data_IF_161653311627
#
_entry.id   IF_161653311627
#
_cell.length_a   1.000
_cell.length_b   1.000
_cell.length_c   1.000
_cell.angle_alpha   90.00
_cell.angle_beta   90.00
_cell.angle_gamma   90.00
#
_symmetry.space_group_name_H-M   'P 1'
#
loop_
_entity.id
_entity.type
_entity.pdbx_description
1 polymer ?
#
# COMPACT_ATOMS: atom_id res chain seq x y z
N UNK A 1 -22.49 25.37 40.98
CA UNK A 1 -20.63 24.98 40.21
C UNK A 1 -21.06 23.61 39.64
N UNK A 2 -20.95 23.94 37.84
CA UNK A 2 -20.47 22.60 37.19
C UNK A 2 -19.89 23.36 35.88
N UNK A 3 -18.67 23.44 35.99
CA UNK A 3 -17.85 24.05 34.68
C UNK A 3 -17.66 22.63 33.50
N UNK A 4 -18.63 23.07 32.39
CA UNK A 4 -18.31 22.35 31.58
C UNK A 4 -17.42 22.82 30.20
N UNK A 5 -16.29 22.05 29.88
CA UNK A 5 -15.26 22.56 29.08
C UNK A 5 -15.96 22.24 28.03
N UNK A 6 -16.02 22.99 26.84
CA UNK A 6 -16.23 23.81 25.31
C UNK A 6 -14.66 23.32 24.47
N UNK A 7 -15.42 21.96 23.63
CA UNK A 7 -14.29 21.96 22.66
C UNK A 7 -14.28 23.05 21.14
N UNK A 8 -13.37 23.14 20.69
CA UNK A 8 -13.33 24.35 19.49
C UNK A 8 -13.85 23.13 17.93
N UNK A 9 -14.82 23.54 17.53
CA UNK A 9 -15.26 23.11 16.48
C UNK A 9 -14.09 23.64 14.98
N UNK A 10 -13.49 22.69 14.96
CA UNK A 10 -12.71 22.92 13.68
C UNK A 10 -13.51 23.51 12.40
N UNK A 11 -13.26 24.47 11.99
CA UNK A 11 -14.14 24.70 10.52
C UNK A 11 -12.94 24.33 9.50
N UNK A 12 -13.74 23.17 8.72
CA UNK A 12 -13.57 22.65 7.40
C UNK A 12 -12.76 24.29 6.23
N UNK A 13 -11.88 24.05 6.23
CA UNK A 13 -12.05 25.69 5.10
C UNK A 13 -11.97 24.94 3.57
N UNK A 14 -13.00 24.55 3.03
CA UNK A 14 -12.89 24.57 1.22
C UNK A 14 -12.80 25.32 0.49
N UNK A 15 -11.27 25.10 0.06
CA UNK A 15 -10.36 25.96 -0.83
C UNK A 15 -11.68 26.11 -2.31
N UNK A 16 -12.26 27.18 -2.40
CA UNK A 16 -13.20 27.48 -3.39
C UNK A 16 -12.14 27.98 -4.39
N UNK A 17 -11.59 26.92 -5.68
CA UNK A 17 -10.86 27.79 -6.64
C UNK A 17 -11.49 29.11 -7.42
N UNK A 18 -11.14 30.29 -7.38
CA UNK A 18 -12.25 30.88 -7.94
C UNK A 18 -11.51 31.19 -9.50
N UNK A 19 -12.27 30.67 -10.39
CA UNK A 19 -12.12 30.43 -11.94
C UNK A 19 -12.12 32.05 -12.51
N UNK A 20 -10.92 32.34 -11.87
CA UNK A 20 -10.36 33.09 -12.63
C UNK A 20 -10.86 33.64 -14.80
N UNK A 21 -11.92 34.11 -14.75
CA UNK A 21 -12.54 34.59 -16.10
C UNK A 21 -11.68 35.05 -16.90
N UNK A 22 -11.10 34.40 -17.97
CA UNK A 22 -9.89 35.34 -19.10
C UNK A 22 -11.08 36.14 -19.97
N UNK A 23 -11.16 37.40 -19.90
CA UNK A 23 -11.60 37.95 -21.02
C UNK A 23 -11.10 37.57 -22.48
N UNK A 24 -12.25 36.97 -23.12
CA UNK A 24 -12.32 36.70 -24.53
C UNK A 24 -11.39 37.98 -25.36
N UNK A 25 -9.99 38.10 -25.46
CA UNK A 25 -9.04 39.09 -26.50
C UNK A 25 -10.13 38.21 -27.99
N UNK A 26 -11.18 38.65 -28.36
CA UNK A 26 -11.81 38.46 -29.34
C UNK A 26 -10.36 38.69 -30.92
N UNK A 27 -10.42 37.56 -31.83
CA UNK A 27 -9.46 37.54 -32.54
C UNK A 27 -9.22 38.51 -33.32
N UNK A 28 -8.24 39.70 -34.26
CA UNK A 28 -8.15 40.73 -35.13
C UNK A 28 -9.34 39.91 -36.09
N UNK A 29 -9.85 40.47 -36.71
CA UNK A 29 -10.42 39.94 -38.40
C UNK A 29 -9.78 39.98 -39.05
N UNK A 30 -9.02 38.73 -39.43
CA UNK A 30 -8.43 38.17 -40.59
C UNK A 30 -9.45 39.28 -41.63
N UNK A 31 -8.70 40.30 -42.44
CA UNK A 31 -9.69 41.21 -43.44
C UNK A 31 -9.62 40.07 -44.50
N UNK A 32 -10.72 40.85 -45.85
CA UNK A 32 -10.92 39.68 -46.89
C UNK A 32 -9.30 39.31 -47.42
N UNK A 33 -9.37 38.04 -48.15
CA UNK A 33 -8.43 37.25 -48.13
C UNK A 33 -7.90 38.08 -49.80
N UNK A 34 -7.19 38.45 -50.07
CA UNK A 34 -6.82 39.11 -51.38
C UNK A 34 -5.46 38.39 -52.44
N UNK A 35 -6.51 37.55 -52.88
CA UNK A 35 -5.59 36.61 -53.47
C UNK A 35 -4.61 37.30 -54.98
N UNK A 36 -3.37 38.02 -53.72
CA UNK A 36 -2.61 38.49 -54.86
C UNK A 36 -1.82 37.40 -55.64
N UNK A 37 -1.45 37.78 -56.89
CA UNK A 37 -0.53 36.67 -57.88
C UNK A 37 0.54 36.64 -57.10
N UNK A 38 1.35 35.26 -57.04
CA UNK A 38 2.94 35.55 -56.66
C UNK A 38 3.87 36.11 -57.83
N UNK A 39 4.40 37.18 -57.25
CA UNK A 39 5.97 37.69 -57.69
C UNK A 39 6.37 36.69 -59.08
N UNK A 40 6.49 37.21 -60.07
CA UNK A 40 7.64 36.72 -60.71
C UNK A 40 9.24 36.45 -60.18
N UNK A 41 9.36 35.94 -60.58
CA UNK A 41 10.86 35.42 -60.77
C UNK A 41 11.90 36.74 -61.07
N UNK A 42 11.28 37.93 -62.01
CA UNK A 42 12.08 38.91 -62.50
C UNK A 42 11.62 39.80 -61.12
N UNK A 43 10.18 39.82 -60.92
CA UNK A 43 10.14 40.95 -59.70
C UNK A 43 10.56 40.77 -58.69
N UNK A 44 10.76 39.49 -58.03
CA UNK A 44 11.55 39.53 -56.95
C UNK A 44 12.81 39.64 -56.76
N UNK A 45 13.93 39.36 -58.41
CA UNK A 45 14.68 39.80 -58.61
C UNK A 45 14.90 41.60 -58.22
N UNK A 46 14.58 42.29 -58.90
CA UNK A 46 14.54 43.75 -59.32
C UNK A 46 14.15 44.05 -57.83
N UNK A 47 13.51 43.58 -56.90
CA UNK A 47 13.53 44.04 -55.34
C UNK A 47 14.34 43.44 -54.44
N UNK A 48 15.50 42.85 -54.75
CA UNK A 48 16.49 41.93 -54.06
C UNK A 48 17.44 43.52 -53.95
N UNK A 49 17.81 44.52 -55.02
CA UNK A 49 18.48 45.01 -55.28
C UNK A 49 18.31 46.58 -54.74
N UNK A 50 16.67 46.63 -54.26
CA UNK A 50 16.30 47.91 -54.06
C UNK A 50 16.85 48.44 -52.67
N UNK A 51 17.53 47.54 -51.83
CA UNK A 51 18.04 47.85 -50.72
C UNK A 51 19.71 48.64 -50.81
N UNK A 52 20.36 47.64 -51.57
CA UNK A 52 21.26 47.77 -52.29
C UNK A 52 21.94 49.17 -52.53
N UNK A 53 20.45 49.44 -53.56
CA UNK A 53 20.88 50.44 -54.33
C UNK A 53 20.25 51.75 -53.23
N UNK A 54 19.62 51.32 -52.26
CA UNK A 54 19.40 52.47 -51.54
C UNK A 54 20.37 53.27 -50.25
N UNK A 55 20.80 52.41 -50.18
CA UNK A 55 22.23 52.72 -49.11
C UNK A 55 23.26 52.61 -50.20
N UNK A 56 23.75 52.63 -50.75
CA UNK A 56 24.35 53.35 -52.13
C UNK A 56 24.35 54.60 -52.30
N UNK A 57 22.54 54.78 -52.15
CA UNK A 57 22.12 56.19 -52.71
C UNK A 57 22.29 57.13 -50.82
N UNK A 58 22.22 56.38 -49.94
CA UNK A 58 22.56 57.25 -48.71
C UNK A 58 23.63 57.48 -48.77
N UNK A 59 24.81 56.53 -49.03
CA UNK A 59 26.90 56.62 -48.99
C UNK A 59 26.37 58.06 -49.83
N UNK A 60 26.45 58.25 -51.11
CA UNK A 60 26.57 59.56 -51.77
C UNK A 60 25.73 60.03 -51.50
N UNK A 61 24.54 60.60 -50.53
CA UNK A 61 24.42 61.13 -50.22
C UNK A 61 25.35 62.94 -49.62
N UNK A 62 25.39 64.17 -50.32
CA UNK A 62 26.38 65.01 -50.02
C UNK A 62 25.68 65.95 -49.73
N UNK A 63 24.06 65.69 -48.73
CA UNK A 63 23.07 67.09 -48.32
C UNK A 63 22.92 66.52 -46.75
N UNK A 64 23.38 67.43 -45.76
CA UNK A 64 23.74 66.62 -44.19
C UNK A 64 24.79 66.58 -43.57
N UNK A 65 25.62 67.24 -43.22
CA UNK A 65 26.56 66.62 -42.07
C UNK A 65 27.12 65.18 -41.38
N UNK A 66 26.22 63.86 -42.06
CA UNK A 66 26.57 63.11 -41.38
C UNK A 66 27.22 62.08 -42.54
N UNK A 67 28.71 61.73 -42.38
CA UNK A 67 29.17 60.82 -43.17
C UNK A 67 29.18 59.79 -42.17
N UNK A 68 28.49 58.71 -42.78
CA UNK A 68 28.23 57.45 -42.21
C UNK A 68 29.81 56.72 -42.21
N UNK A 69 30.70 57.10 -41.12
CA UNK A 69 31.89 56.49 -41.16
C UNK A 69 31.49 54.50 -41.13
N UNK A 70 32.11 53.52 -41.57
CA UNK A 70 31.78 52.74 -41.08
C UNK A 70 32.76 52.16 -39.99
N UNK A 71 32.31 52.36 -38.91
CA UNK A 71 32.81 52.22 -37.53
C UNK A 71 32.78 50.43 -37.35
N UNK A 72 34.55 49.98 -37.71
CA UNK A 72 34.80 48.56 -37.40
C UNK A 72 34.15 48.17 -36.39
N UNK A 73 33.60 47.05 -36.24
CA UNK A 73 32.93 46.15 -34.76
C UNK A 73 34.08 46.17 -33.87
N UNK A 74 35.65 46.33 -34.07
CA UNK A 74 36.56 46.41 -33.41
C UNK A 74 36.60 47.86 -32.44
N UNK A 75 36.60 48.01 -31.05
CA UNK A 75 37.33 48.69 -29.77
C UNK A 75 38.40 49.09 -30.15
N UNK A 76 38.61 50.16 -30.13
CA UNK A 76 40.53 50.13 -29.85
C UNK A 76 40.59 49.98 -28.49
N UNK A 77 41.98 49.41 -28.01
CA UNK A 77 42.17 49.02 -26.70
C UNK A 77 42.38 49.24 -25.98
N UNK A 78 42.31 50.78 -25.55
CA UNK A 78 41.86 51.68 -24.69
C UNK A 78 40.72 52.09 -24.45
N UNK A 79 39.92 51.62 -24.68
CA UNK A 79 38.37 51.72 -24.54
C UNK A 79 37.83 50.95 -23.39
N UNK A 80 36.86 50.84 -22.96
CA UNK A 80 36.04 50.28 -21.80
C UNK A 80 35.95 48.91 -22.26
N UNK A 81 35.47 48.80 -23.46
CA UNK A 81 34.68 47.49 -24.03
C UNK A 81 35.75 46.74 -25.06
N UNK A 82 37.18 47.46 -24.63
CA UNK A 82 38.41 46.21 -25.55
C UNK A 82 38.20 45.19 -24.78
N UNK A 83 37.89 44.00 -25.57
CA UNK A 83 38.41 42.11 -25.10
C UNK A 83 39.34 42.03 -26.08
N UNK A 84 40.21 41.57 -25.69
CA UNK A 84 40.72 40.93 -26.83
C UNK A 84 40.18 39.35 -27.36
N UNK A 85 40.78 39.57 -28.35
CA UNK A 85 40.44 38.44 -29.78
C UNK A 85 40.31 36.97 -28.78
N UNK A 86 41.41 36.40 -27.87
CA UNK A 86 41.28 34.96 -27.41
C UNK A 86 39.83 35.20 -26.50
N UNK A 87 39.79 36.05 -25.61
CA UNK A 87 38.47 36.01 -24.85
C UNK A 87 37.00 36.88 -25.13
N UNK A 88 37.27 37.13 -26.72
CA UNK A 88 35.96 37.99 -27.19
C UNK A 88 35.33 36.19 -27.70
N UNK A 89 35.17 35.24 -27.57
CA UNK A 89 34.81 34.03 -27.63
C UNK A 89 34.88 32.88 -26.53
N UNK A 90 34.00 32.17 -25.91
CA UNK A 90 33.91 31.08 -24.80
C UNK A 90 34.76 30.07 -25.70
N UNK A 91 35.64 29.74 -25.42
CA UNK A 91 36.30 29.22 -26.74
C UNK A 91 36.11 27.33 -25.91
N UNK A 92 35.82 27.27 -24.58
CA UNK A 92 35.33 25.76 -23.54
C UNK A 92 33.64 25.38 -23.50
N UNK A 93 33.06 25.86 -24.50
CA UNK A 93 31.75 25.36 -24.81
C UNK A 93 31.62 24.11 -24.48
N UNK A 94 31.95 23.38 -24.87
CA UNK A 94 32.38 21.54 -24.81
C UNK A 94 32.27 21.39 -23.80
N UNK A 95 33.09 22.05 -22.48
CA UNK A 95 33.07 21.49 -21.14
C UNK A 95 32.03 22.07 -20.34
N UNK A 96 31.21 23.07 -20.77
CA UNK A 96 30.10 23.79 -20.01
C UNK A 96 28.88 23.25 -20.28
N UNK A 97 28.68 22.39 -21.32
CA UNK A 97 28.11 21.56 -21.99
C UNK A 97 28.14 20.12 -21.15
N UNK A 98 28.71 19.66 -21.51
CA UNK A 98 29.68 18.95 -20.40
C UNK A 98 28.90 18.33 -18.76
N UNK A 99 29.30 19.40 -18.46
CA UNK A 99 29.28 20.24 -16.93
C UNK A 99 27.62 20.01 -17.01
N UNK A 100 26.69 20.67 -17.54
CA UNK A 100 25.56 20.56 -17.64
C UNK A 100 24.73 19.29 -17.87
N UNK A 101 25.34 18.78 -18.99
CA UNK A 101 24.91 16.86 -19.12
C UNK A 101 24.93 16.22 -17.88
N UNK A 102 26.10 16.17 -17.08
CA UNK A 102 26.81 15.26 -15.92
C UNK A 102 25.96 15.72 -14.51
N UNK A 103 25.34 16.78 -14.67
CA UNK A 103 24.85 17.79 -13.53
C UNK A 103 23.35 17.14 -13.79
N UNK A 104 22.68 17.25 -15.03
CA UNK A 104 21.34 16.59 -15.62
C UNK A 104 20.89 14.86 -15.11
N UNK A 105 22.45 14.12 -15.37
CA UNK A 105 22.62 13.10 -15.03
C UNK A 105 22.59 12.68 -13.77
N UNK A 106 23.65 13.56 -12.82
CA UNK A 106 23.58 13.75 -11.92
C UNK A 106 22.51 13.66 -10.75
N UNK A 107 21.49 14.28 -11.31
CA UNK A 107 20.20 14.96 -10.59
C UNK A 107 19.33 13.85 -10.88
N UNK A 108 19.64 12.97 -11.83
CA UNK A 108 18.36 11.85 -12.32
C UNK A 108 19.07 10.58 -10.93
N UNK A 109 19.97 10.56 -11.31
CA UNK A 109 20.62 9.44 -10.55
C UNK A 109 20.17 9.60 -8.72
N UNK A 110 20.45 10.61 -8.27
CA UNK A 110 20.14 10.77 -6.86
C UNK A 110 18.69 10.80 -6.83
N UNK A 111 17.58 11.15 -8.10
CA UNK A 111 16.45 11.16 -7.39
C UNK A 111 16.00 9.75 -7.54
N UNK A 112 16.67 8.71 -7.99
CA UNK A 112 16.18 6.98 -8.68
C UNK A 112 16.48 6.30 -7.31
N UNK A 113 17.99 7.31 -6.80
CA UNK A 113 18.31 6.49 -5.30
C UNK A 113 17.45 6.88 -4.50
N UNK A 114 17.04 8.13 -4.18
CA UNK A 114 16.26 8.60 -3.45
C UNK A 114 14.80 7.82 -3.04
N UNK A 115 14.54 7.60 -4.04
CA UNK A 115 12.93 6.52 -4.36
C UNK A 115 13.67 5.20 -3.93
N UNK A 116 14.79 5.00 -4.37
CA UNK A 116 15.21 3.07 -4.19
C UNK A 116 15.24 3.11 -2.43
N UNK A 117 15.67 4.03 -1.78
CA UNK A 117 16.28 4.57 -0.25
C UNK A 117 14.44 4.48 0.42
N UNK A 118 13.70 5.14 -0.06
CA UNK A 118 12.37 5.39 0.42
C UNK A 118 11.45 4.38 0.47
N UNK A 119 11.58 3.66 -0.66
CA UNK A 119 11.33 2.05 -0.63
C UNK A 119 11.43 1.15 0.26
N UNK A 120 12.50 0.84 0.21
CA UNK A 120 13.48 -0.15 0.77
C UNK A 120 12.79 0.30 2.57
N UNK A 121 12.96 1.82 2.85
CA UNK A 121 12.63 1.95 4.03
C UNK A 121 11.25 1.47 4.67
N UNK A 122 10.09 2.01 3.92
CA UNK A 122 9.04 1.95 4.14
C UNK A 122 8.62 0.25 3.72
N UNK A 123 9.12 -0.54 3.27
CA UNK A 123 9.04 -1.89 2.80
C UNK A 123 9.29 -2.42 4.30
N UNK A 124 10.65 -1.87 4.69
CA UNK A 124 11.15 -2.68 6.12
C UNK A 124 9.96 -2.41 7.27
N UNK A 125 9.85 -1.00 6.95
CA UNK A 125 8.90 -0.61 7.94
C UNK A 125 7.65 -1.62 8.15
N UNK A 126 7.15 -1.46 6.70
CA UNK A 126 5.59 -2.72 6.80
C UNK A 126 6.30 -3.89 7.12
N UNK A 127 7.08 -4.84 7.15
CA UNK A 127 7.69 -6.09 7.51
C UNK A 127 7.79 -5.65 9.15
N UNK A 128 8.55 -5.09 9.80
CA UNK A 128 8.46 -4.51 10.82
C UNK A 128 7.11 -4.64 11.79
N UNK A 129 6.16 -4.38 10.89
CA UNK A 129 4.78 -3.88 11.20
C UNK A 129 4.13 -5.19 11.57
N UNK A 130 4.14 -5.74 10.54
CA UNK A 130 3.53 -7.33 10.26
C UNK A 130 4.11 -8.54 10.84
N UNK A 131 5.58 -8.27 11.45
CA UNK A 131 6.56 -9.28 12.11
C UNK A 131 5.96 -8.54 13.61
N UNK A 132 5.54 -7.69 14.32
CA UNK A 132 5.33 -7.36 15.46
C UNK A 132 3.72 -7.58 15.85
N UNK A 133 2.83 -7.96 14.31
CA UNK A 133 1.80 -8.46 15.03
C UNK A 133 1.24 -9.73 14.91
N UNK A 134 2.46 -10.56 14.02
CA UNK A 134 2.54 -11.95 14.36
C UNK A 134 2.89 -12.62 15.65
N UNK A 135 4.03 -11.53 16.21
CA UNK A 135 4.83 -12.19 17.63
C UNK A 135 3.78 -11.64 18.51
N UNK A 136 2.59 -10.38 18.60
CA UNK A 136 1.87 -10.43 19.68
C UNK A 136 0.84 -10.87 19.48
N UNK A 137 0.51 -11.53 18.27
CA UNK A 137 -0.61 -13.28 18.07
C UNK A 137 -0.47 -14.50 18.55
N UNK A 138 1.08 -14.32 18.30
CA UNK A 138 1.71 -15.82 18.51
C UNK A 138 1.93 -16.10 20.42
N UNK A 139 2.42 -14.67 20.98
CA UNK A 139 2.26 -14.59 22.47
C UNK A 139 0.77 -14.61 23.41
N UNK A 140 -0.15 -13.71 22.44
CA UNK A 140 -1.56 -13.85 22.53
C UNK A 140 -2.04 -15.84 22.62
N UNK A 141 -1.71 -16.13 21.78
CA UNK A 141 -2.05 -18.07 21.44
C UNK A 141 -1.27 -18.57 22.22
N UNK A 142 0.14 -18.32 22.99
CA UNK A 142 0.83 -19.11 24.23
C UNK A 142 0.47 -19.07 25.18
N UNK A 143 -0.02 -17.45 25.91
CA UNK A 143 -0.79 -17.23 26.80
C UNK A 143 -1.85 -18.03 27.09
N UNK A 144 -2.78 -18.10 26.19
CA UNK A 144 -4.05 -18.58 25.85
C UNK A 144 -4.22 -20.14 26.07
N UNK A 145 -3.16 -20.53 25.72
CA UNK A 145 -2.91 -22.42 25.57
C UNK A 145 -2.30 -22.83 26.93
N UNK A 146 -1.03 -21.98 27.36
CA UNK A 146 -0.63 -22.28 28.83
C UNK A 146 -2.05 -21.68 30.14
N UNK A 147 -3.11 -21.20 29.93
CA UNK A 147 -3.77 -20.85 30.84
C UNK A 147 -5.22 -21.39 30.56
N UNK A 148 -5.36 -22.04 29.46
CA UNK A 148 -6.56 -23.33 28.92
C UNK A 148 -7.71 -22.07 28.53
N UNK A 149 -7.73 -21.17 28.52
CA UNK A 149 -9.13 -19.55 28.35
C UNK A 149 -9.64 -20.41 27.09
N UNK A 150 -9.23 -20.76 25.97
CA UNK A 150 -9.69 -21.39 25.02
C UNK A 150 -10.94 -22.65 25.44
N UNK A 151 -10.66 -22.95 26.51
CA UNK A 151 -11.56 -24.00 26.53
C UNK A 151 -12.87 -23.78 27.90
N UNK A 152 -13.07 -22.47 28.45
CA UNK A 152 -13.86 -22.27 29.09
C UNK A 152 -14.96 -22.40 28.67
N UNK A 153 -15.56 -21.67 27.40
CA UNK A 153 -16.52 -21.64 26.76
C UNK A 153 -17.23 -23.28 26.60
N UNK A 154 -16.40 -24.30 26.14
CA UNK A 154 -16.79 -25.69 25.37
C UNK A 154 -16.61 -26.43 26.90
N UNK A 155 -16.32 -26.47 27.91
CA UNK A 155 -16.59 -27.05 29.00
C UNK A 155 -18.16 -27.47 28.89
N UNK A 156 -18.50 -28.94 28.87
CA UNK A 156 -19.73 -29.90 29.12
C UNK A 156 -20.30 -29.15 30.48
N UNK A 157 -21.56 -29.29 30.51
CA UNK A 157 -22.42 -29.26 31.74
C UNK A 157 -22.24 -30.62 32.06
N UNK A 158 -21.67 -31.23 31.84
CA UNK A 158 -21.52 -32.73 32.15
C UNK A 158 -19.86 -32.94 32.61
N UNK A 159 -19.37 -33.78 33.71
CA UNK A 159 -18.55 -34.04 34.38
C UNK A 159 -18.03 -35.15 33.16
N UNK A 160 -18.19 -35.74 31.94
CA UNK A 160 -17.60 -36.25 31.04
C UNK A 160 -17.37 -35.77 29.22
N UNK A 161 -16.25 -35.99 29.02
CA UNK A 161 -15.33 -35.72 28.21
C UNK A 161 -15.55 -36.61 27.07
N UNK A 162 -16.89 -35.98 25.44
CA UNK A 162 -17.10 -37.46 24.17
C UNK A 162 -15.94 -37.26 23.39
N UNK A 163 -14.91 -36.80 23.83
CA UNK A 163 -13.47 -36.94 22.81
C UNK A 163 -13.05 -38.07 23.39
N UNK A 164 -12.53 -37.97 24.42
CA UNK A 164 -11.73 -38.81 24.88
C UNK A 164 -12.25 -40.12 25.92
N UNK A 165 -13.71 -40.28 26.15
CA UNK A 165 -14.49 -41.03 26.30
C UNK A 165 -14.32 -41.33 27.72
N UNK A 166 -13.63 -40.42 28.67
CA UNK A 166 -13.37 -40.26 30.02
C UNK A 166 -14.02 -39.52 30.95
N UNK A 167 -14.33 -39.58 32.17
CA UNK A 167 -14.67 -38.85 33.27
C UNK A 167 -13.76 -37.98 33.67
N UNK A 168 -14.30 -36.63 34.10
CA UNK A 168 -13.42 -35.69 34.85
C UNK A 168 -12.71 -35.95 35.93
N UNK A 169 -11.25 -35.68 35.85
CA UNK A 169 -10.40 -35.81 37.09
C UNK A 169 -10.89 -35.14 38.51
N UNK A 170 -12.13 -35.29 39.33
CA UNK A 170 -12.58 -34.50 40.06
C UNK A 170 -13.58 -35.19 41.05
N UNK A 171 -14.09 -34.84 41.76
CA UNK A 171 -15.28 -35.63 42.92
C UNK A 171 -16.20 -35.66 41.91
N UNK A 172 -16.62 -34.60 41.29
CA UNK A 172 -18.45 -34.47 40.54
C UNK A 172 -17.84 -35.85 39.09
N UNK A 173 -17.14 -35.59 38.80
CA UNK A 173 -16.60 -36.95 37.20
C UNK A 173 -16.52 -38.54 38.05
N UNK A 174 -16.18 -38.49 39.30
CA UNK A 174 -16.28 -39.64 40.54
C UNK A 174 -17.49 -39.87 40.70
N UNK A 175 -18.29 -39.18 41.06
CA UNK A 175 -19.83 -38.86 41.16
C UNK A 175 -20.73 -39.67 40.10
N UNK A 176 -20.27 -39.30 38.45
CA UNK A 176 -21.29 -39.05 37.65
C UNK A 176 -20.78 -40.33 37.53
N UNK A 177 -19.55 -41.06 37.49
CA UNK A 177 -19.09 -42.73 36.70
C UNK A 177 -19.41 -43.67 38.03
N UNK A 178 -19.75 -43.20 39.16
CA UNK A 178 -20.41 -44.49 40.09
C UNK A 178 -21.89 -44.60 39.71
N UNK A 179 -22.33 -43.47 39.80
CA UNK A 179 -24.27 -43.19 38.86
C UNK A 179 -23.91 -44.25 38.09
N UNK A 180 -23.61 -43.90 36.43
CA UNK A 180 -23.31 -44.77 35.82
C UNK A 180 -22.96 -46.49 36.03
N UNK A 181 -21.66 -46.58 36.48
CA UNK A 181 -21.60 -47.70 37.05
C UNK A 181 -22.42 -48.60 38.09
N UNK A 182 -23.49 -47.49 38.89
CA UNK A 182 -24.56 -48.73 39.79
C UNK A 182 -25.58 -48.75 38.57
N UNK A 183 -26.33 -48.17 37.51
CA UNK A 183 -27.07 -48.11 36.63
C UNK A 183 -26.73 -49.58 35.52
N UNK A 184 -25.20 -49.98 35.22
CA UNK A 184 -24.31 -51.19 34.62
C UNK A 184 -25.07 -52.08 35.91
N UNK A 185 -24.40 -52.02 36.77
CA UNK A 185 -24.45 -53.45 37.88
C UNK A 185 -25.86 -53.22 38.28
N UNK A 186 -26.93 -52.72 38.39
CA UNK A 186 -28.60 -52.88 38.71
C UNK A 186 -29.37 -53.69 37.51
N UNK A 187 -28.79 -52.78 36.13
CA UNK A 187 -28.47 -53.63 34.67
C UNK A 187 -28.28 -55.57 34.83
N UNK A 188 -27.20 -55.53 34.77
CA UNK A 188 -26.88 -56.99 34.61
C UNK A 188 -26.85 -57.77 36.15
N UNK A 189 -27.31 -56.92 37.30
CA UNK A 189 -28.03 -58.12 37.73
C UNK A 189 -29.49 -58.17 37.55
N UNK A 190 -30.47 -57.52 37.20
CA UNK A 190 -31.98 -57.53 36.29
C UNK A 190 -31.19 -58.84 35.31
N UNK A 191 -30.61 -58.60 34.56
CA UNK A 191 -30.46 -59.41 33.45
C UNK A 191 -30.13 -61.07 34.19
N UNK A 192 -29.18 -61.27 34.89
CA UNK A 192 -29.12 -62.45 35.34
C UNK A 192 -30.22 -62.94 36.16
N UNK A 193 -30.86 -62.20 37.08
CA UNK A 193 -32.16 -62.77 37.81
C UNK A 193 -33.08 -63.40 36.31
N UNK A 194 -33.28 -62.39 35.31
CA UNK A 194 -34.30 -62.90 34.15
C UNK A 194 -33.87 -64.20 33.49
N UNK A 195 -32.55 -64.05 33.33
CA UNK A 195 -31.99 -65.01 32.54
C UNK A 195 -32.15 -66.46 33.85
N UNK A 196 -31.77 -66.35 35.09
CA UNK A 196 -32.05 -67.57 35.83
C UNK A 196 -33.72 -67.85 35.68
N UNK A 197 -34.63 -67.22 36.06
CA UNK A 197 -35.75 -67.38 35.90
C UNK A 197 -36.54 -67.51 34.39
N UNK A 198 -36.18 -67.52 33.25
CA UNK A 198 -36.70 -67.65 32.07
C UNK A 198 -35.96 -68.68 31.41
N UNK A 199 -34.85 -69.40 32.13
CA UNK A 199 -34.12 -70.23 31.12
C UNK A 199 -33.69 -71.15 32.28
N UNK A 200 -34.87 -72.04 32.34
CA UNK A 200 -34.84 -73.44 33.22
C UNK A 200 -33.68 -74.84 32.40
N UNK A 201 -33.82 -74.69 31.69
CA UNK A 201 -32.84 -75.92 30.48
C UNK A 201 -31.64 -75.57 30.09
N UNK A 202 -30.85 -74.41 30.73
CA UNK A 202 -29.41 -73.86 30.16
C UNK A 202 -29.24 -74.00 28.86
N UNK A 203 -29.84 -73.67 27.98
CA UNK A 203 -29.99 -73.84 26.00
C UNK A 203 -30.87 -72.89 25.57
N UNK A 204 -30.75 -72.31 24.30
CA UNK A 204 -31.81 -71.69 23.82
C UNK A 204 -32.93 -72.57 22.71
N UNK A 205 -34.05 -72.46 23.09
CA UNK A 205 -34.87 -73.09 22.28
C UNK A 205 -34.82 -72.65 21.02
N UNK A 206 -34.29 -72.25 20.42
CA UNK A 206 -34.33 -71.75 18.98
C UNK A 206 -33.35 -71.85 18.53
N UNK A 207 -32.02 -72.07 18.88
CA UNK A 207 -30.91 -72.43 18.20
C UNK A 207 -30.03 -73.48 18.65
N UNK A 208 -30.56 -73.96 19.62
CA UNK A 208 -30.18 -75.18 20.40
C UNK A 208 -28.63 -75.31 21.18
N UNK A 209 -28.08 -73.92 20.59
CA UNK A 209 -27.05 -73.41 21.45
C UNK A 209 -26.89 -73.03 23.19
N UNK A 210 -25.75 -73.44 23.85
CA UNK A 210 -25.95 -72.79 25.38
C UNK A 210 -25.93 -71.65 25.87
N UNK A 211 -27.12 -71.44 26.53
CA UNK A 211 -26.86 -69.93 26.62
C UNK A 211 -25.61 -69.40 27.55
N UNK A 212 -24.85 -68.52 27.10
CA UNK A 212 -23.49 -67.70 27.73
C UNK A 212 -24.79 -66.99 28.93
N UNK A 213 -23.87 -67.48 30.10
CA UNK A 213 -24.34 -66.74 31.97
C UNK A 213 -24.28 -65.22 31.52
N UNK A 214 -24.91 -64.12 31.38
CA UNK A 214 -24.76 -62.44 31.69
C UNK A 214 -23.76 -62.53 33.02
N UNK A 215 -22.21 -62.05 32.71
CA UNK A 215 -21.39 -61.66 33.60
C UNK A 215 -21.84 -60.13 34.79
N UNK A 216 -21.95 -60.65 35.63
CA UNK A 216 -22.27 -59.06 36.55
C UNK A 216 -21.06 -58.80 36.99
N UNK A 217 -20.86 -57.32 36.62
CA UNK A 217 -19.57 -56.19 37.07
C UNK A 217 -19.42 -56.40 38.83
N UNK A 218 -18.94 -56.39 39.00
CA UNK A 218 -18.53 -55.69 40.62
C UNK A 218 -19.26 -54.53 40.95
N UNK A 219 -19.87 -54.46 42.53
CA UNK A 219 -20.37 -53.66 42.93
C UNK A 219 -19.33 -52.42 43.23
N UNK A 220 -20.07 -51.20 42.28
CA UNK A 220 -19.24 -50.14 41.91
C UNK A 220 -18.94 -49.50 43.73
N UNK A 221 -18.07 -49.00 44.15
CA UNK A 221 -17.68 -48.35 45.56
C UNK A 221 -18.17 -46.96 45.67
N UNK A 222 -18.66 -46.16 46.57
CA UNK A 222 -19.05 -45.00 46.65
C UNK A 222 -17.89 -43.99 46.74
N UNK A 223 -17.76 -42.76 45.95
CA UNK A 223 -16.29 -42.01 46.21
C UNK A 223 -16.62 -41.28 47.48
N UNK A 224 -15.63 -40.86 47.98
CA UNK A 224 -15.47 -40.25 49.51
C UNK A 224 -15.98 -39.18 49.49
N UNK A 225 -16.40 -38.76 50.36
CA UNK A 225 -16.72 -37.24 50.52
C UNK A 225 -15.60 -35.86 50.27
#
# INVERSE_FOLDING_TARGET
GTTGRRFPQRHRRTRRWLATTRSAMTAPELGDVVNLQPLTRKERLSQQYREDLEKMRLRARREKYCRYEEGGVDQPPESLGYIPEAERFITDIASIEKNERDALFAKKQQQQYTKRMGRADAEEQRWRTIEMTHQMEAAKLSEMRENSTFARSNKTSMPYNPINLRYDDGTDGERLRYSDDSLRYRGALRAEHLQQRMTSTGYNPITGEVIQKVTVPNAPMMPGR
#
